data_IF_860825152781
#
_entry.id   IF_860825152781
#
_cell.length_a   1.000
_cell.length_b   1.000
_cell.length_c   1.000
_cell.angle_alpha   90.00
_cell.angle_beta   90.00
_cell.angle_gamma   90.00
#
_symmetry.space_group_name_H-M   'P 1'
#
loop_
_entity.id
_entity.type
_entity.pdbx_description
1 polymer ?
#
# COMPACT_ATOMS: atom_id res chain seq x y z
N UNK A 1 40.25 4.28 -44.40
CA UNK A 1 40.33 3.14 -43.51
C UNK A 1 40.75 3.18 -41.84
N UNK A 2 40.15 3.87 -41.25
CA UNK A 2 41.19 4.02 -39.67
C UNK A 2 40.18 3.07 -38.83
N UNK A 3 40.73 2.30 -38.05
CA UNK A 3 40.33 1.92 -36.70
C UNK A 3 41.08 1.06 -36.81
N UNK A 4 42.34 1.89 -35.73
CA UNK A 4 43.10 1.52 -34.24
C UNK A 4 41.77 0.89 -33.51
N UNK A 5 42.65 0.02 -32.44
CA UNK A 5 42.72 -0.07 -30.85
C UNK A 5 42.99 -1.98 -30.82
N UNK A 6 43.80 -1.49 -30.23
CA UNK A 6 44.48 -1.14 -28.92
C UNK A 6 44.00 -2.43 -27.89
N UNK A 7 45.41 -3.58 -27.71
CA UNK A 7 45.62 -4.07 -26.84
C UNK A 7 44.69 -4.38 -25.75
N UNK A 8 44.37 -5.75 -24.78
CA UNK A 8 44.97 -6.06 -23.21
C UNK A 8 45.20 -4.87 -22.45
N UNK A 9 44.75 -4.64 -20.98
CA UNK A 9 44.93 -5.29 -19.88
C UNK A 9 44.33 -4.87 -19.08
N UNK A 10 43.36 -5.44 -18.00
CA UNK A 10 44.00 -5.23 -16.65
C UNK A 10 42.52 -4.47 -15.69
N UNK A 11 42.06 -5.18 -14.55
CA UNK A 11 41.68 -5.23 -13.40
C UNK A 11 40.30 -4.36 -12.79
N UNK A 12 39.93 -5.50 -12.11
CA UNK A 12 39.48 -4.96 -10.47
C UNK A 12 38.76 -3.80 -10.18
N UNK A 13 37.53 -3.34 -11.02
CA UNK A 13 36.70 -2.57 -9.50
C UNK A 13 35.49 -3.60 -9.18
N UNK A 14 34.86 -3.86 -7.90
CA UNK A 14 34.12 -3.83 -7.18
C UNK A 14 33.74 -2.63 -6.92
N UNK A 15 32.16 -2.64 -7.64
CA UNK A 15 31.54 -1.47 -7.02
C UNK A 15 31.16 -1.91 -5.36
N UNK A 16 30.98 -1.15 -4.37
CA UNK A 16 30.28 -0.79 -3.55
C UNK A 16 29.16 -0.30 -3.71
N UNK A 17 28.37 -0.87 -3.38
CA UNK A 17 26.93 -0.27 -3.11
C UNK A 17 25.91 -0.38 -4.43
N UNK A 18 24.61 -0.97 -4.34
CA UNK A 18 23.67 -0.82 -5.21
C UNK A 18 23.44 -1.57 -6.16
N UNK A 19 23.87 -3.36 -5.39
CA UNK A 19 22.73 -4.29 -5.77
C UNK A 19 21.41 -4.25 -5.04
N UNK A 20 20.44 -4.01 -5.46
CA UNK A 20 19.55 -4.34 -6.25
C UNK A 20 19.22 -5.80 -6.45
N UNK A 21 18.67 -6.25 -5.03
CA UNK A 21 17.37 -7.85 -4.93
C UNK A 21 16.85 -7.26 -3.55
N UNK A 22 15.96 -7.67 -3.61
CA UNK A 22 15.50 -9.16 -4.52
C UNK A 22 13.90 -8.18 -5.02
N UNK A 23 13.68 -9.14 -6.70
CA UNK A 23 12.50 -9.30 -6.64
C UNK A 23 11.74 -10.37 -5.51
N UNK A 24 10.63 -9.85 -5.96
CA UNK A 24 9.35 -10.63 -5.52
C UNK A 24 7.99 -9.71 -5.15
N UNK A 25 7.36 -9.06 -6.19
CA UNK A 25 6.09 -8.92 -6.05
C UNK A 25 5.00 -9.67 -7.18
N UNK A 26 4.61 -10.73 -7.40
CA UNK A 26 3.30 -10.64 -6.66
C UNK A 26 2.91 -11.63 -5.20
N UNK A 27 1.67 -11.52 -4.67
CA UNK A 27 0.61 -11.97 -5.56
C UNK A 27 -0.79 -10.58 -5.56
N UNK A 28 -1.47 -10.34 -6.20
CA UNK A 28 -2.04 -10.63 -7.23
C UNK A 28 -3.25 -11.76 -7.01
N UNK A 29 -3.15 -11.84 -5.24
CA UNK A 29 -4.08 -13.04 -4.54
C UNK A 29 -5.96 -12.71 -4.89
N UNK A 30 -6.36 -13.15 -5.53
CA UNK A 30 -7.69 -13.62 -4.69
C UNK A 30 -8.75 -12.21 -4.77
N UNK A 31 -9.42 -11.91 -5.80
CA UNK A 31 -10.77 -11.54 -6.00
C UNK A 31 -11.23 -12.65 -5.39
N UNK A 32 -11.59 -13.08 -4.23
CA UNK A 32 -12.74 -14.09 -3.97
C UNK A 32 -14.15 -13.26 -4.16
N UNK A 33 -14.85 -14.06 -4.28
CA UNK A 33 -16.46 -13.39 -4.84
C UNK A 33 -16.81 -13.08 -3.52
N UNK A 34 -17.76 -11.74 -3.63
CA UNK A 34 -18.47 -11.15 -2.72
C UNK A 34 -19.76 -12.10 -2.53
N UNK A 35 -19.84 -12.84 -1.91
CA UNK A 35 -21.25 -13.32 -1.71
C UNK A 35 -21.44 -13.16 -0.24
N UNK A 36 -22.25 -12.23 -0.40
CA UNK A 36 -23.63 -11.79 0.58
C UNK A 36 -23.12 -10.60 1.70
N UNK A 37 -23.87 -9.57 1.40
CA UNK A 37 -23.71 -8.61 2.33
C UNK A 37 -25.09 -8.36 3.30
N UNK A 38 -24.96 -9.29 4.80
CA UNK A 38 -25.42 -9.52 5.19
C UNK A 38 -24.92 -9.25 7.13
N UNK A 39 -24.09 -8.65 6.79
CA UNK A 39 -23.41 -8.57 8.50
C UNK A 39 -22.72 -7.22 8.58
N UNK A 40 -22.31 -7.05 9.84
CA UNK A 40 -22.08 -6.38 10.60
C UNK A 40 -21.35 -5.07 9.98
N UNK A 41 -21.60 -3.46 10.04
CA UNK A 41 -20.53 -2.77 9.11
C UNK A 41 -20.07 -2.43 10.35
N UNK A 42 -18.73 -2.09 9.91
CA UNK A 42 -17.42 -1.66 10.82
C UNK A 42 -16.53 -0.32 10.18
N UNK A 43 -16.35 0.16 10.83
CA UNK A 43 -15.15 1.50 10.28
C UNK A 43 -13.35 0.76 11.16
N UNK A 44 -12.68 1.45 10.41
CA UNK A 44 -11.64 1.99 10.94
C UNK A 44 -10.65 2.78 10.60
N UNK A 45 -9.68 3.47 11.75
CA UNK A 45 -8.91 4.41 11.17
C UNK A 45 -7.48 3.63 11.51
N UNK A 46 -6.60 4.08 10.23
CA UNK A 46 -5.62 3.77 10.51
C UNK A 46 -4.60 4.82 10.06
N UNK A 47 -3.89 4.20 11.30
CA UNK A 47 -2.11 5.35 10.67
C UNK A 47 -0.98 4.67 10.57
N UNK A 48 -0.28 5.08 9.20
CA UNK A 48 0.88 4.10 8.60
C UNK A 48 1.98 4.93 8.96
N UNK A 49 2.84 4.88 9.88
CA UNK A 49 4.35 4.94 9.60
C UNK A 49 5.03 4.45 8.66
N UNK A 50 6.07 5.07 8.25
CA UNK A 50 7.41 4.61 7.68
C UNK A 50 7.60 5.14 6.41
N UNK A 51 8.21 4.96 5.77
CA UNK A 51 8.44 5.52 3.96
C UNK A 51 7.28 5.46 3.24
N UNK A 52 6.48 6.58 3.14
CA UNK A 52 5.17 6.47 2.85
C UNK A 52 4.57 7.56 1.65
N UNK A 53 5.28 8.49 1.81
CA UNK A 53 5.35 10.12 0.78
C UNK A 53 6.53 9.83 -0.13
N UNK A 54 5.90 10.08 -1.29
CA UNK A 54 6.94 10.37 -3.04
C UNK A 54 6.56 8.48 -3.65
N UNK A 55 6.10 7.85 -3.16
CA UNK A 55 5.92 6.08 -3.24
C UNK A 55 4.57 5.89 -3.76
N UNK A 56 4.06 6.99 -4.39
CA UNK A 56 2.36 6.63 -5.26
C UNK A 56 1.02 5.71 -4.05
N UNK A 57 1.31 5.71 -2.65
CA UNK A 57 0.71 5.19 -1.47
C UNK A 57 -1.00 5.05 -1.83
N UNK A 58 -1.10 6.19 -2.01
CA UNK A 58 -2.43 6.56 -2.23
C UNK A 58 -3.65 6.13 -3.18
N UNK A 59 -2.65 5.78 -4.37
CA UNK A 59 -3.08 5.48 -5.97
C UNK A 59 -3.27 3.62 -5.33
N UNK A 60 -2.34 2.92 -4.91
CA UNK A 60 -2.35 1.99 -4.19
C UNK A 60 -3.98 1.35 -3.58
N UNK A 61 -4.04 2.21 -2.19
CA UNK A 61 -4.88 2.50 -1.11
C UNK A 61 -6.02 2.46 -2.10
N UNK A 62 -6.37 3.25 -2.93
CA UNK A 62 -7.89 4.02 -3.78
C UNK A 62 -7.89 2.13 -4.76
N UNK A 63 -7.12 1.90 -4.97
CA UNK A 63 -7.29 0.71 -5.75
C UNK A 63 -7.74 -0.62 -5.24
N UNK A 64 -7.23 -0.67 -4.22
CA UNK A 64 -7.03 -1.98 -2.80
C UNK A 64 -8.19 -1.70 -2.26
N UNK A 65 -8.85 -0.52 -2.20
CA UNK A 65 -10.14 -0.06 -1.20
C UNK A 65 -11.29 -0.50 -2.28
N UNK A 66 -11.61 -0.37 -4.11
CA UNK A 66 -12.02 -0.24 -4.80
C UNK A 66 -12.21 -1.51 -5.03
N UNK A 67 -11.29 -2.47 -4.91
CA UNK A 67 -11.54 -3.67 -4.86
C UNK A 67 -12.22 -4.69 -3.84
N UNK A 68 -12.10 -4.45 -2.74
CA UNK A 68 -12.59 -4.76 -1.65
C UNK A 68 -14.19 -4.26 -1.79
N UNK A 69 -14.31 -3.05 -2.67
CA UNK A 69 -15.47 -2.51 -2.10
C UNK A 69 -15.92 -1.49 -0.61
N UNK A 70 -14.41 -1.15 -0.03
CA UNK A 70 -14.55 -0.39 1.16
C UNK A 70 -14.96 1.30 0.51
N UNK A 71 -15.05 1.74 1.23
CA UNK A 71 -15.83 3.70 1.28
C UNK A 71 -14.49 3.93 2.33
N UNK A 72 -14.34 5.55 2.43
CA UNK A 72 -13.59 6.27 2.69
C UNK A 72 -12.18 7.08 2.57
N UNK A 73 -11.35 7.48 2.89
CA UNK A 73 -10.70 8.37 2.90
C UNK A 73 -8.93 8.02 3.39
N UNK A 74 -8.34 8.49 2.45
CA UNK A 74 -6.69 8.94 3.34
C UNK A 74 -5.82 10.00 2.68
N UNK A 75 -5.10 10.29 3.51
CA UNK A 75 -4.60 11.89 3.94
C UNK A 75 -2.62 11.53 4.49
N UNK A 76 -2.38 12.37 3.79
CA UNK A 76 -0.71 12.19 4.57
C UNK A 76 -0.80 13.46 5.75
N UNK A 77 -0.47 13.19 6.76
CA UNK A 77 -0.47 14.08 7.56
C UNK A 77 0.95 15.01 7.72
N UNK A 78 1.54 16.06 8.06
CA UNK A 78 2.87 16.90 8.03
C UNK A 78 3.65 16.16 8.50
N UNK A 79 3.34 15.29 9.39
CA UNK A 79 4.64 14.41 10.35
C UNK A 79 5.35 13.25 9.25
N UNK A 80 4.35 13.23 8.03
CA UNK A 80 5.36 12.38 7.41
C UNK A 80 4.13 10.72 7.20
N UNK A 81 3.29 10.74 8.36
CA UNK A 81 2.65 9.39 8.24
C UNK A 81 1.23 9.31 7.21
N UNK A 82 0.54 8.44 6.80
CA UNK A 82 -0.50 8.31 5.83
C UNK A 82 -1.83 7.90 7.08
N UNK A 83 -2.65 8.98 7.38
CA UNK A 83 -3.82 8.51 7.89
C UNK A 83 -5.11 8.09 7.17
N UNK A 84 -5.73 6.82 7.41
CA UNK A 84 -7.18 7.26 6.76
C UNK A 84 -8.49 6.68 7.37
N UNK A 85 -9.58 6.36 6.49
CA UNK A 85 -10.26 5.79 7.57
C UNK A 85 -10.81 4.97 6.49
N UNK A 86 -11.54 3.58 6.63
CA UNK A 86 -12.37 2.80 5.55
C UNK A 86 -13.14 2.05 6.89
N UNK A 87 -14.42 2.21 6.11
CA UNK A 87 -16.27 1.31 6.50
C UNK A 87 -16.45 0.57 5.41
N UNK A 88 -16.66 -0.77 5.95
CA UNK A 88 -17.19 -1.59 4.79
C UNK A 88 -17.08 -3.29 5.92
N UNK A 89 -17.86 -4.09 5.58
CA UNK A 89 -17.95 -5.24 5.98
C UNK A 89 -17.01 -5.84 6.65
N UNK A 90 -17.08 -6.16 7.94
CA UNK A 90 -15.60 -7.19 8.43
C UNK A 90 -14.75 -7.42 7.96
N UNK A 91 -15.18 -8.66 6.80
CA UNK A 91 -14.51 -9.27 6.51
C UNK A 91 -13.60 -8.73 5.19
N UNK A 92 -13.92 -7.94 4.92
CA UNK A 92 -13.30 -6.79 3.39
C UNK A 92 -12.15 -6.32 4.33
N UNK A 93 -12.36 -5.56 5.67
CA UNK A 93 -12.07 -4.18 6.50
C UNK A 93 -10.39 -5.37 7.04
N UNK A 94 -10.81 -6.82 7.63
CA UNK A 94 -9.39 -7.66 7.71
C UNK A 94 -8.80 -7.78 6.76
N UNK A 95 -9.25 -8.33 5.66
CA UNK A 95 -8.32 -7.98 4.22
C UNK A 95 -7.67 -6.68 4.03
N UNK A 96 -8.30 -5.84 4.21
CA UNK A 96 -7.38 -4.25 4.11
C UNK A 96 -6.55 -4.36 4.71
N UNK A 97 -6.72 -4.51 6.15
CA UNK A 97 -5.79 -4.30 7.49
C UNK A 97 -4.35 -5.11 7.04
N UNK A 98 -4.47 -6.92 6.80
CA UNK A 98 -3.70 -7.31 6.32
C UNK A 98 -2.61 -6.78 4.86
N UNK A 99 -3.67 -6.14 3.85
CA UNK A 99 -2.90 -5.76 3.08
C UNK A 99 -1.86 -4.38 3.52
N UNK A 100 -2.28 -3.48 4.13
CA UNK A 100 -1.71 -2.59 4.72
C UNK A 100 -0.55 -3.16 5.40
N UNK A 101 -0.43 -4.31 6.22
CA UNK A 101 0.48 -4.50 6.87
C UNK A 101 1.75 -5.32 6.10
N UNK A 102 1.22 -6.18 4.97
CA UNK A 102 2.17 -6.43 4.14
C UNK A 102 2.33 -6.43 2.85
N UNK A 103 1.61 -5.28 1.94
CA UNK A 103 1.65 -5.10 0.98
C UNK A 103 2.21 -4.12 0.57
N UNK A 104 1.33 -2.56 0.88
CA UNK A 104 1.22 -1.64 0.81
C UNK A 104 1.71 -0.97 -0.83
N UNK A 105 2.67 -0.26 -0.91
CA UNK A 105 3.71 0.11 -2.59
C UNK A 105 4.59 -0.58 -2.16
N UNK A 106 5.06 -1.15 -3.67
CA UNK A 106 6.12 -1.84 -3.51
C UNK A 106 7.42 -0.93 -3.48
N UNK A 107 6.98 0.39 -3.51
CA UNK A 107 8.42 1.76 -2.85
C UNK A 107 7.86 1.90 -1.91
N UNK A 108 6.87 1.39 -0.92
CA UNK A 108 6.83 1.99 0.34
C UNK A 108 7.64 1.00 0.98
N UNK A 109 7.86 1.66 2.55
CA UNK A 109 8.52 1.23 4.11
C UNK A 109 7.42 1.46 4.77
N UNK A 110 6.77 0.10 5.19
CA UNK A 110 5.81 0.22 6.52
C UNK A 110 6.64 0.04 7.35
N UNK A 111 6.89 0.63 8.31
CA UNK A 111 7.24 0.20 9.77
C UNK A 111 6.77 0.36 10.46
N UNK A 112 5.40 1.07 10.80
CA UNK A 112 4.34 0.69 11.77
C UNK A 112 3.11 0.80 10.90
N UNK A 113 2.08 -0.15 11.61
CA UNK A 113 0.66 0.44 10.84
C UNK A 113 -0.19 0.37 12.56
N UNK A 114 -0.47 1.18 12.55
CA UNK A 114 -1.60 1.76 13.73
C UNK A 114 -3.09 1.37 13.27
N UNK A 115 -4.14 0.74 14.26
CA UNK A 115 -5.25 0.90 13.87
C UNK A 115 -5.90 1.50 15.04
N UNK A 116 -6.70 2.37 14.70
CA UNK A 116 -7.68 2.89 16.08
C UNK A 116 -9.26 2.87 15.61
N UNK A 117 -9.71 3.18 16.46
CA UNK A 117 -11.03 3.36 16.45
C UNK A 117 -12.28 2.44 15.80
N UNK A 118 -11.51 1.22 16.01
CA UNK A 118 -12.28 -0.44 15.35
C UNK A 118 -13.45 -0.56 15.92
N UNK A 119 -14.74 -0.08 14.99
CA UNK A 119 -15.79 -0.27 15.93
C UNK A 119 -17.19 -0.95 14.94
N UNK A 120 -18.12 -1.50 15.54
CA UNK A 120 -19.26 -1.44 14.31
C UNK A 120 -19.88 -0.21 13.99
N UNK A 121 -19.84 0.25 12.97
CA UNK A 121 -20.72 1.23 12.67
C UNK A 121 -21.68 1.24 11.83
N UNK A 122 -23.00 1.91 12.41
CA UNK A 122 -24.56 1.74 11.72
C UNK A 122 -24.30 1.87 10.01
N UNK A 123 -23.84 2.85 9.58
CA UNK A 123 -23.59 3.62 8.83
C UNK A 123 -22.34 4.00 7.66
N UNK A 124 -21.80 4.07 6.94
CA UNK A 124 -20.75 4.62 6.28
C UNK A 124 -20.74 6.29 5.49
N UNK A 125 -20.70 7.17 6.28
CA UNK A 125 -20.76 8.32 5.85
C UNK A 125 -19.96 8.81 4.38
N UNK A 126 -19.56 7.95 3.99
CA UNK A 126 -18.41 7.73 2.91
C UNK A 126 -19.18 7.26 1.54
N UNK A 127 -19.65 8.20 -0.04
CA UNK A 127 -20.04 6.97 -1.29
C UNK A 127 -19.06 6.67 -1.63
N UNK A 128 -17.68 7.07 -1.89
CA UNK A 128 -16.56 6.88 -2.56
C UNK A 128 -15.02 6.65 -1.48
N UNK A 129 -14.31 5.68 -1.81
CA UNK A 129 -12.87 5.90 -0.81
C UNK A 129 -12.18 6.70 -1.78
N UNK A 130 -12.05 8.48 -1.45
CA UNK A 130 -11.36 9.24 -1.85
C UNK A 130 -10.08 9.91 -1.32
N UNK A 131 -9.42 10.54 -2.38
CA UNK A 131 -7.65 10.67 -1.86
C UNK A 131 -7.73 12.26 -1.07
N UNK A 132 -7.75 12.51 0.16
CA UNK A 132 -7.52 13.58 0.49
C UNK A 132 -6.27 14.26 0.37
N UNK A 133 -5.80 16.09 0.15
CA UNK A 133 -4.81 16.71 -0.05
C UNK A 133 -4.14 17.08 1.47
#
# INVERSE_FOLDING_TARGET
FQDVRCRQVRRRQICPGAACCPRLAPPAAAAAPVTKLDGPLHHVKFEIHGKVQGVFFRKHTEREARRLGLVGYVLNTEHGTVLGEACGPAPHLEEFKRWLRTKGSPKSRIDKAVFTDEGPSTDCPFADFTISK
#
